data_IF_343461342347
#
_entry.id   IF_343461342347
#
_cell.length_a   1.000
_cell.length_b   1.000
_cell.length_c   1.000
_cell.angle_alpha   90.00
_cell.angle_beta   90.00
_cell.angle_gamma   90.00
#
_symmetry.space_group_name_H-M   'P 1'
#
loop_
_entity.id
_entity.type
_entity.pdbx_description
1 polymer ?
#
# COMPACT_ATOMS: atom_id res chain seq x y z
N UNK A 1 23.31 8.82 -4.28
CA UNK A 1 22.01 8.86 -4.45
C UNK A 1 21.18 7.88 -3.57
N UNK A 2 20.52 7.87 -3.16
CA UNK A 2 20.04 6.51 -2.56
C UNK A 2 19.02 5.33 -2.83
N UNK A 3 19.68 4.24 -2.82
CA UNK A 3 18.92 3.13 -3.30
C UNK A 3 17.39 3.18 -2.20
N UNK A 4 16.23 2.90 -2.80
CA UNK A 4 14.92 2.66 -2.22
C UNK A 4 14.67 0.91 -2.37
N UNK A 5 14.11 0.68 -1.48
CA UNK A 5 13.43 -0.74 -1.19
C UNK A 5 11.91 -0.45 -1.24
N UNK A 6 11.40 -1.64 -2.63
CA UNK A 6 10.41 -1.44 -2.37
C UNK A 6 9.34 -2.74 -1.42
N UNK A 7 8.62 -1.93 -1.23
CA UNK A 7 7.38 -2.15 0.04
C UNK A 7 5.78 -2.26 -0.58
N UNK A 8 5.38 -3.10 0.05
CA UNK A 8 4.29 -3.71 -0.18
C UNK A 8 3.50 -3.61 0.85
N UNK A 9 2.28 -3.47 1.25
CA UNK A 9 1.37 -3.36 1.90
C UNK A 9 0.09 -4.08 1.85
N UNK A 10 0.02 -5.09 2.94
CA UNK A 10 -0.98 -6.45 2.76
C UNK A 10 -1.82 -5.67 3.74
N UNK A 11 -3.08 -5.32 3.37
CA UNK A 11 -3.84 -5.24 4.73
C UNK A 11 -3.99 -4.01 4.84
N UNK A 12 -3.86 -3.19 3.59
CA UNK A 12 -3.81 -1.39 3.44
C UNK A 12 -4.93 -0.83 3.93
N UNK A 13 -6.29 -1.36 4.00
CA UNK A 13 -7.12 -0.83 4.10
C UNK A 13 -7.30 -0.76 6.12
N UNK A 14 -7.21 -1.73 6.48
CA UNK A 14 -7.03 -1.81 8.19
C UNK A 14 -6.41 -0.38 8.42
N UNK A 15 -6.67 -0.87 9.91
CA UNK A 15 -5.76 0.70 10.98
C UNK A 15 -4.42 0.60 10.88
N UNK A 16 -3.68 -1.16 10.76
CA UNK A 16 -2.70 -0.86 11.28
C UNK A 16 -1.79 -0.59 10.19
N UNK A 17 -2.91 -1.05 8.73
CA UNK A 17 -2.13 -1.00 7.30
C UNK A 17 -2.07 0.44 7.00
N UNK A 18 -3.04 1.35 7.45
CA UNK A 18 -3.40 2.67 7.03
C UNK A 18 -2.19 3.69 7.49
N UNK A 19 -1.69 3.37 8.68
CA UNK A 19 -0.76 4.02 9.15
C UNK A 19 0.85 3.71 8.41
N UNK A 20 1.14 2.26 8.60
CA UNK A 20 1.63 1.82 7.20
C UNK A 20 1.97 2.54 6.35
N UNK A 21 0.81 2.98 5.57
CA UNK A 21 0.79 3.73 4.31
C UNK A 21 1.36 4.90 4.47
N UNK A 22 0.92 5.82 5.79
CA UNK A 22 1.34 7.03 5.89
C UNK A 22 2.71 7.04 6.30
N UNK A 23 3.41 6.13 6.79
CA UNK A 23 4.79 6.07 7.05
C UNK A 23 5.61 5.56 5.93
N UNK A 24 5.11 5.70 4.57
CA UNK A 24 5.87 5.38 3.48
C UNK A 24 5.74 6.70 2.87
N UNK A 25 5.03 8.00 3.53
CA UNK A 25 5.23 8.70 2.50
C UNK A 25 6.71 9.75 2.87
N UNK A 26 7.23 9.87 1.60
CA UNK A 26 8.55 10.57 1.38
C UNK A 26 9.66 9.84 2.72
N UNK A 27 9.35 8.90 2.51
CA UNK A 27 10.29 7.76 3.14
C UNK A 27 11.86 7.73 2.59
N UNK A 28 12.86 7.97 3.36
CA UNK A 28 14.28 8.13 2.64
C UNK A 28 14.33 6.76 1.96
N UNK A 29 14.63 5.54 2.68
CA UNK A 29 14.85 4.23 2.23
C UNK A 29 13.84 3.05 1.89
N UNK A 30 12.39 3.51 2.24
CA UNK A 30 11.34 2.66 1.45
C UNK A 30 10.20 3.46 0.32
N UNK A 31 10.08 2.82 -0.24
CA UNK A 31 9.13 3.25 -1.69
C UNK A 31 7.55 2.13 -2.24
N UNK A 32 6.57 2.62 -1.62
CA UNK A 32 5.48 2.06 -1.40
C UNK A 32 5.00 1.53 -3.25
N UNK A 33 5.18 0.52 -3.53
CA UNK A 33 5.03 0.05 -4.88
C UNK A 33 3.98 -0.69 -5.09
N UNK A 34 3.04 -1.01 -3.93
CA UNK A 34 1.76 -2.08 -3.93
C UNK A 34 0.88 -2.43 -3.20
N UNK A 35 -0.12 -2.21 -3.06
CA UNK A 35 -0.92 -1.96 -1.93
C UNK A 35 -2.20 -3.09 -1.94
N UNK A 36 -2.25 -4.34 -1.53
CA UNK A 36 -3.38 -5.65 -1.58
C UNK A 36 -3.92 -5.25 0.08
N UNK A 37 -5.23 -5.43 -0.72
CA UNK A 37 -6.22 -6.18 0.51
C UNK A 37 -7.02 -7.24 -0.09
N UNK A 38 -8.16 -7.37 1.00
CA UNK A 38 -9.39 -8.20 0.32
C UNK A 38 -10.40 -8.15 -0.83
N UNK A 39 -10.43 -9.22 -0.89
CA UNK A 39 -11.24 -8.72 -2.34
C UNK A 39 -12.31 -7.92 -2.84
N UNK A 40 -13.21 -7.40 -1.52
CA UNK A 40 -13.90 -6.41 -1.03
C UNK A 40 -13.26 -5.02 -2.09
N UNK A 41 -12.15 -4.51 -1.35
CA UNK A 41 -11.52 -3.55 -1.73
C UNK A 41 -10.73 -3.65 -3.05
N UNK A 42 -10.20 -4.98 -3.73
CA UNK A 42 -9.70 -4.93 -4.94
C UNK A 42 -10.19 -4.22 -6.09
N UNK A 43 -9.26 -3.67 -6.86
CA UNK A 43 -9.34 -3.08 -8.08
C UNK A 43 -10.21 -1.94 -8.17
N UNK A 44 -10.33 -0.79 -7.00
CA UNK A 44 -10.76 0.18 -6.30
C UNK A 44 -9.20 0.82 -6.26
N UNK A 45 -9.44 2.11 -6.13
CA UNK A 45 -8.38 3.19 -6.06
C UNK A 45 -7.87 3.02 -4.20
N UNK A 46 -7.01 3.24 -4.02
CA UNK A 46 -7.08 3.24 -2.25
C UNK A 46 -7.54 4.60 -1.91
N UNK A 47 -8.01 5.61 -2.26
CA UNK A 47 -8.84 6.69 -1.87
C UNK A 47 -10.08 6.42 -1.61
N UNK A 48 -10.26 5.35 -2.81
CA UNK A 48 -11.93 4.58 -2.58
C UNK A 48 -12.23 3.52 -1.72
N UNK A 49 -11.40 2.95 -1.34
CA UNK A 49 -11.49 1.51 -0.40
C UNK A 49 -10.95 1.72 1.03
N UNK A 50 -11.06 3.42 1.47
CA UNK A 50 -10.93 3.72 2.68
C UNK A 50 -11.37 5.02 2.92
N UNK A 51 -12.31 5.54 1.75
CA UNK A 51 -12.76 6.80 1.64
C UNK A 51 -13.76 6.34 3.31
N UNK A 52 -14.72 5.85 3.65
CA UNK A 52 -15.14 5.66 5.38
C UNK A 52 -14.98 5.27 5.89
N UNK A 53 -13.02 4.71 6.35
CA UNK A 53 -12.69 4.12 7.47
C UNK A 53 -11.27 4.72 7.03
N UNK A 54 -11.00 5.83 6.58
CA UNK A 54 -9.46 6.55 7.00
C UNK A 54 -9.98 7.19 8.31
N UNK A 55 -8.59 6.69 9.11
CA UNK A 55 -8.64 6.95 10.67
C UNK A 55 -7.35 7.77 11.26
N UNK A 56 -6.74 7.95 10.10
CA UNK A 56 -5.18 8.74 10.60
C UNK A 56 -5.66 9.96 10.69
N UNK A 57 -4.89 10.61 11.14
CA UNK A 57 -5.04 12.12 11.70
C UNK A 57 -4.70 12.79 10.20
N UNK A 58 -3.95 12.46 9.35
CA UNK A 58 -3.12 13.00 8.27
C UNK A 58 -3.71 13.05 7.03
N UNK A 59 -4.17 13.74 5.96
CA UNK A 59 -4.59 12.92 4.71
C UNK A 59 -3.78 11.85 4.12
N UNK A 60 -4.63 10.92 3.24
CA UNK A 60 -4.06 9.92 2.40
C UNK A 60 -3.09 10.25 1.42
N UNK A 61 -1.46 9.77 1.67
CA UNK A 61 -0.66 9.97 1.15
C UNK A 61 -0.58 10.25 -0.46
N UNK A 62 -0.04 11.02 -1.11
CA UNK A 62 -0.52 11.59 -2.54
C UNK A 62 -0.01 10.37 -3.30
N UNK A 63 1.06 9.80 -3.23
CA UNK A 63 1.71 8.40 -3.73
C UNK A 63 0.50 7.02 -3.97
N UNK A 64 -0.08 6.95 -2.63
CA UNK A 64 -0.94 6.04 -2.44
C UNK A 64 -2.32 6.06 -3.23
N UNK A 65 -2.99 7.77 -2.96
CA UNK A 65 -4.43 7.87 -3.17
C UNK A 65 -4.67 7.04 -4.68
N UNK A 66 -4.10 7.41 -5.45
CA UNK A 66 -4.21 6.41 -7.03
C UNK A 66 -3.86 5.66 -7.28
N UNK A 67 -3.06 4.64 -6.74
CA UNK A 67 -3.19 3.12 -6.38
C UNK A 67 -4.24 2.50 -6.56
N UNK A 68 -4.11 1.40 -7.57
CA UNK A 68 -5.46 0.50 -7.17
C UNK A 68 -4.98 -0.35 -6.17
N UNK A 69 -5.82 -0.96 -5.68
CA UNK A 69 -5.58 -1.99 -4.24
C UNK A 69 -5.92 -3.72 -5.43
N UNK A 70 -4.59 -4.20 -4.96
CA UNK A 70 -4.77 -5.61 -5.35
C UNK A 70 -5.67 -6.32 -4.37
N UNK A 71 -5.98 -8.05 -4.88
CA UNK A 71 -6.50 -8.73 -4.50
C UNK A 71 -5.05 -9.54 -3.67
N UNK A 72 -5.14 -9.24 -2.08
CA UNK A 72 -4.21 -9.92 -1.46
C UNK A 72 -3.90 -11.52 -1.64
N UNK A 73 -5.23 -12.68 -2.42
CA UNK A 73 -4.85 -13.78 -2.18
C UNK A 73 -5.08 -13.82 -4.06
N UNK A 74 -5.74 -13.52 -4.95
CA UNK A 74 -5.41 -13.37 -6.40
C UNK A 74 -4.31 -12.85 -6.89
N UNK A 75 -3.98 -11.83 -6.32
CA UNK A 75 -2.56 -10.92 -6.91
C UNK A 75 -1.40 -11.15 -6.34
N UNK A 76 -1.21 -12.59 -6.12
CA UNK A 76 0.12 -12.74 -5.13
C UNK A 76 1.15 -12.01 -6.10
N UNK A 77 0.82 -12.73 -7.43
CA UNK A 77 2.28 -12.80 -8.44
C UNK A 77 2.24 -11.25 -8.74
N UNK A 78 1.76 -10.27 -8.41
CA UNK A 78 1.75 -8.94 -8.45
C UNK A 78 2.21 -8.15 -8.08
N UNK A 79 1.81 -8.42 -6.35
CA UNK A 79 2.57 -7.91 -5.33
C UNK A 79 4.03 -8.10 -5.39
N UNK A 80 4.28 -9.64 -5.60
CA UNK A 80 5.71 -10.07 -5.86
C UNK A 80 6.43 -9.10 -6.38
N UNK A 81 5.88 -9.11 -7.73
CA UNK A 81 6.52 -8.50 -9.09
C UNK A 81 7.23 -6.71 -8.90
N UNK A 82 6.17 -6.25 -7.74
CA UNK A 82 6.33 -5.07 -7.22
C UNK A 82 7.35 -5.35 -6.26
N UNK A 83 7.67 -6.09 -5.83
CA UNK A 83 9.07 -5.94 -4.84
C UNK A 83 8.74 -5.89 -3.13
N UNK A 84 6.94 -6.19 -2.93
CA UNK A 84 6.51 -6.55 -1.62
C UNK A 84 7.21 -7.77 -1.03
N UNK A 85 7.94 -9.02 -1.52
CA UNK A 85 8.12 -9.81 -1.00
C UNK A 85 9.76 -10.25 -0.79
N UNK A 86 10.14 -9.01 -1.53
CA UNK A 86 11.66 -8.57 -1.53
C UNK A 86 12.35 -9.10 -0.24
N UNK A 87 13.54 -9.52 0.15
CA UNK A 87 14.45 -10.36 0.97
C UNK A 87 15.15 -9.02 1.95
N UNK A 88 15.14 -7.97 1.07
CA UNK A 88 15.60 -6.94 1.34
C UNK A 88 15.09 -5.95 2.30
N UNK A 89 13.40 -6.27 2.76
CA UNK A 89 12.81 -5.94 3.68
C UNK A 89 12.83 -6.45 4.87
#
# INVERSE_FOLDING_TARGET
MEKKYKVGIIGATGMVGQRFVTLMENHPWFQLTAIAASPRSAGKTYEEAVAHRWAMKTSIPQQAKSMVVLDAQADVDKIAQAGAFSEEL
#
